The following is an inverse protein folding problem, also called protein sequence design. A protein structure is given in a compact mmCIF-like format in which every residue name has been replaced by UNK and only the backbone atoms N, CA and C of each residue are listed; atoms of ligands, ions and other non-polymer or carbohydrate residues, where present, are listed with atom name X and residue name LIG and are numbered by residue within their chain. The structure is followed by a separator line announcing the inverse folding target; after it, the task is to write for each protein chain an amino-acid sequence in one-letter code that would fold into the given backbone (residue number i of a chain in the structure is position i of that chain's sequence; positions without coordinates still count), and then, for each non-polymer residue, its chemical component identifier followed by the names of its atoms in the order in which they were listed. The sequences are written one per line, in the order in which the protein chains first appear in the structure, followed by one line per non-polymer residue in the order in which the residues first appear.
data_IF_428191392064
#
_entry.id   IF_428191392064
#
_cell.length_a   1.000
_cell.length_b   1.000
_cell.length_c   1.000
_cell.angle_alpha   90.00
_cell.angle_beta   90.00
_cell.angle_gamma   90.00
#
_symmetry.space_group_name_H-M   'P 1'
#
loop_
_entity.id
_entity.type
_entity.pdbx_description
1 polymer ?
#
# COMPACT_ATOMS: atom_id res chain seq x y z
N UNK A 1 11.05 -7.26 -34.71
CA UNK A 1 10.74 -7.60 -33.57
C UNK A 1 11.16 -6.74 -33.19
N UNK A 2 9.72 -5.67 -32.08
CA UNK A 2 9.80 -4.38 -31.74
C UNK A 2 10.58 -5.16 -30.58
N UNK A 3 12.14 -4.63 -29.91
CA UNK A 3 12.12 -4.56 -28.70
C UNK A 3 11.19 -3.65 -27.76
N UNK A 4 10.45 -4.51 -27.27
CA UNK A 4 9.52 -4.09 -26.24
C UNK A 4 10.06 -3.36 -25.33
N UNK A 5 9.00 -2.66 -24.68
CA UNK A 5 10.08 -2.00 -23.36
C UNK A 5 10.14 -3.34 -22.39
N UNK A 6 11.63 -3.29 -22.05
CA UNK A 6 12.35 -4.26 -21.26
C UNK A 6 11.44 -4.46 -19.27
N UNK A 7 10.29 -4.62 -19.19
CA UNK A 7 9.61 -4.16 -18.51
C UNK A 7 8.73 -6.04 -18.60
N UNK A 8 9.36 -6.46 -17.48
CA UNK A 8 8.44 -7.58 -16.83
C UNK A 8 6.37 -7.16 -16.26
N UNK A 9 5.70 -7.13 -16.91
CA UNK A 9 4.58 -6.68 -16.45
C UNK A 9 4.09 -7.75 -15.49
N UNK A 10 4.47 -9.06 -15.43
CA UNK A 10 3.72 -9.77 -14.53
C UNK A 10 4.88 -9.14 -12.71
N UNK A 11 6.19 -8.82 -13.20
CA UNK A 11 6.68 -8.57 -12.14
C UNK A 11 6.47 -7.44 -11.77
N UNK A 12 6.31 -6.36 -11.97
CA UNK A 12 5.31 -5.66 -11.82
C UNK A 12 3.61 -5.35 -11.20
N UNK A 13 3.27 -6.49 -11.80
CA UNK A 13 2.18 -6.63 -11.03
C UNK A 13 2.08 -7.50 -8.89
N UNK A 14 2.95 -8.43 -9.37
CA UNK A 14 3.24 -9.33 -8.21
C UNK A 14 4.01 -7.81 -7.26
N UNK A 15 4.82 -7.16 -8.14
CA UNK A 15 5.21 -6.42 -6.52
C UNK A 15 4.09 -5.84 -6.29
N UNK A 16 3.17 -4.82 -6.99
CA UNK A 16 2.20 -3.93 -6.72
C UNK A 16 1.21 -5.12 -5.60
N UNK A 17 1.25 -6.14 -6.00
CA UNK A 17 -0.01 -6.88 -4.92
C UNK A 17 0.69 -7.11 -3.25
N UNK A 18 1.99 -7.13 -3.44
CA UNK A 18 2.96 -7.11 -2.00
C UNK A 18 2.66 -6.26 -1.61
N UNK A 19 2.67 -4.68 -2.31
CA UNK A 19 2.65 -3.88 -1.74
C UNK A 19 1.03 -2.98 -0.69
N UNK A 20 0.46 -3.65 -1.82
CA UNK A 20 -0.80 -3.62 -1.55
C UNK A 20 -1.55 -4.60 0.20
N UNK A 21 -1.17 -6.02 -0.03
CA UNK A 21 -0.52 -6.89 1.16
C UNK A 21 0.43 -5.97 2.46
N UNK A 22 1.27 -5.52 1.89
CA UNK A 22 2.08 -4.55 2.87
C UNK A 22 1.13 -3.56 3.83
N UNK A 23 0.36 -2.92 3.34
CA UNK A 23 -0.30 -1.75 3.53
C UNK A 23 -1.57 -2.08 4.40
N UNK A 24 -2.53 -3.62 4.49
CA UNK A 24 -3.13 -4.08 4.74
C UNK A 24 -2.38 -4.53 5.90
N UNK A 25 -1.22 -5.16 6.01
CA UNK A 25 -1.36 -5.96 7.27
C UNK A 25 -0.35 -4.47 8.15
N UNK A 26 -0.10 -3.30 7.78
CA UNK A 26 0.05 -1.97 8.71
C UNK A 26 -1.20 -1.65 8.89
N UNK A 27 -2.59 -1.65 8.45
CA UNK A 27 -3.77 -1.63 8.99
C UNK A 27 -4.38 -2.44 10.01
N UNK A 28 -3.78 -3.64 9.76
CA UNK A 28 -4.38 -4.36 11.14
C UNK A 28 -3.45 -4.01 12.19
N UNK A 29 -1.99 -4.14 11.84
CA UNK A 29 -1.07 -4.02 13.27
C UNK A 29 -1.65 -2.43 13.72
N UNK A 30 -1.65 -0.94 13.12
CA UNK A 30 -2.43 -0.52 13.89
C UNK A 30 -4.07 -0.69 14.61
N UNK A 31 -4.64 -1.74 13.93
CA UNK A 31 -5.81 -1.77 14.85
C UNK A 31 -5.81 -2.35 15.87
N UNK A 32 -4.74 -3.03 15.88
CA UNK A 32 -4.40 -4.03 17.30
C UNK A 32 -3.78 -2.82 18.45
N UNK A 33 -2.72 -2.37 18.13
CA UNK A 33 -2.82 -0.99 19.12
C UNK A 33 -3.56 -0.25 19.36
N UNK A 34 -4.05 0.11 18.46
CA UNK A 34 -5.56 1.21 18.83
C UNK A 34 -5.93 0.88 20.39
N UNK A 35 -6.65 -0.46 19.57
CA UNK A 35 -7.33 -1.27 20.88
C UNK A 35 -6.74 -1.26 22.01
N UNK A 36 -5.31 -1.91 22.42
CA UNK A 36 -4.67 -1.60 23.33
C UNK A 36 -4.47 -0.62 24.20
N UNK A 37 -4.32 0.63 23.98
CA UNK A 37 -4.16 1.86 24.01
C UNK A 37 -5.24 2.40 24.76
N UNK A 38 -6.53 1.89 23.88
CA UNK A 38 -7.55 2.49 24.43
C UNK A 38 -8.03 2.13 25.76
N UNK A 39 -7.83 0.49 25.92
CA UNK A 39 -7.94 -0.04 27.29
C UNK A 39 -6.81 0.48 28.19
N UNK A 40 -5.55 1.22 27.90
CA UNK A 40 -5.25 1.61 28.93
C UNK A 40 -5.28 3.27 29.16
N UNK A 41 -5.87 3.95 28.51
CA UNK A 41 -6.36 4.84 28.65
C UNK A 41 -7.40 5.46 29.27
N UNK A 42 -8.64 4.28 29.51
CA UNK A 42 -9.11 4.44 30.01
C UNK A 42 -8.90 4.30 31.95
N UNK A 43 -7.75 3.35 31.89
CA UNK A 43 -7.11 2.86 33.14
C UNK A 43 -6.17 4.06 33.84
N UNK A 44 -5.93 5.21 33.02
CA UNK A 44 -4.58 6.21 33.66
C UNK A 44 -6.05 7.50 33.38
N UNK A 45 -6.92 7.55 33.49
CA UNK A 45 -7.74 8.82 33.03
C UNK A 45 -7.47 9.70 34.35
N UNK A 46 -6.87 10.92 33.92
CA UNK A 46 -6.35 11.98 35.09
C UNK A 46 -4.74 12.10 34.67
N UNK A 47 -4.12 11.09 34.71
CA UNK A 47 -2.47 11.70 34.84
C UNK A 47 -2.15 11.79 33.15
N UNK A 48 -1.32 13.59 33.39
CA UNK A 48 -1.22 14.24 32.27
C UNK A 48 -0.30 13.16 31.63
N UNK A 49 0.55 12.59 32.39
CA UNK A 49 1.70 11.75 30.92
C UNK A 49 0.93 10.44 30.35
N UNK A 50 -0.92 9.97 30.76
CA UNK A 50 -1.44 9.64 29.85
C UNK A 50 -1.93 9.90 28.42
N UNK A 51 -2.56 11.38 28.84
CA UNK A 51 -2.56 12.18 27.65
C UNK A 51 -2.05 12.42 26.84
N UNK A 52 -0.25 12.76 27.16
CA UNK A 52 0.81 12.96 26.41
C UNK A 52 1.01 11.69 25.36
N UNK A 53 0.56 10.49 26.79
CA UNK A 53 1.27 9.33 25.53
C UNK A 53 0.10 9.13 24.27
N UNK A 54 -1.30 9.07 24.54
CA UNK A 54 -2.77 8.94 24.10
C UNK A 54 -2.70 9.58 22.25
N UNK A 55 -1.61 11.21 23.11
CA UNK A 55 -1.93 12.19 21.92
C UNK A 55 -0.50 11.33 20.96
N UNK A 56 0.38 10.87 21.75
CA UNK A 56 1.65 10.85 20.68
C UNK A 56 1.07 9.40 19.52
N UNK A 57 0.64 8.80 20.41
CA UNK A 57 0.33 7.30 19.66
C UNK A 57 -0.94 7.96 18.74
N UNK A 58 -1.72 8.74 18.78
CA UNK A 58 -2.45 9.36 17.58
C UNK A 58 -2.11 9.41 16.45
N UNK A 59 -1.08 10.42 16.78
CA UNK A 59 -0.13 11.22 15.63
C UNK A 59 0.22 10.02 14.64
N UNK A 60 1.48 8.94 15.87
CA UNK A 60 1.99 8.03 15.50
C UNK A 60 0.87 6.84 14.32
N UNK A 61 -0.10 6.46 14.64
CA UNK A 61 -1.37 6.25 14.20
C UNK A 61 -1.55 6.92 12.97
N UNK A 62 -2.10 8.24 13.21
CA UNK A 62 -2.18 8.74 11.65
C UNK A 62 -0.82 8.83 10.76
N UNK A 63 0.52 9.00 11.54
CA UNK A 63 1.32 8.64 10.17
C UNK A 63 1.42 7.65 9.60
N UNK A 64 1.32 6.38 10.30
CA UNK A 64 1.58 5.13 10.21
C UNK A 64 0.35 4.81 8.72
N UNK A 65 -0.93 4.78 8.94
CA UNK A 65 -1.96 4.99 8.05
C UNK A 65 -1.72 5.67 6.85
N UNK A 66 -1.56 7.13 6.68
CA UNK A 66 -0.42 7.69 5.80
C UNK A 66 0.52 6.77 5.06
N UNK A 67 1.45 5.99 5.47
CA UNK A 67 2.31 4.94 4.95
C UNK A 67 1.69 4.14 4.31
N UNK A 68 0.83 3.64 4.90
CA UNK A 68 -0.07 2.33 4.29
C UNK A 68 -0.97 2.84 3.18
N UNK A 69 -1.49 3.47 3.14
CA UNK A 69 -2.30 4.40 1.82
C UNK A 69 -1.68 4.47 0.89
N UNK A 70 -0.58 5.38 1.21
CA UNK A 70 1.10 5.50 -0.10
C UNK A 70 1.06 4.25 -0.64
N UNK A 71 1.54 3.33 0.22
CA UNK A 71 2.16 1.89 -0.01
C UNK A 71 1.09 1.39 -1.07
N UNK A 72 -0.65 1.42 -0.28
CA UNK A 72 -1.44 0.59 -1.59
C UNK A 72 -1.67 1.80 -2.57
N UNK A 73 -1.43 2.52 -2.51
CA UNK A 73 -1.56 3.29 -3.85
C UNK A 73 -0.48 3.08 -4.62
N UNK A 74 0.87 3.31 -4.39
CA UNK A 74 2.20 2.49 -5.26
C UNK A 74 1.76 1.59 -5.82
N UNK A 75 1.15 0.16 -5.06
CA UNK A 75 0.52 -0.83 -6.02
C UNK A 75 -0.15 -0.83 -6.72
N UNK A 76 -1.35 -0.31 -6.61
CA UNK A 76 -2.15 0.41 -7.80
C UNK A 76 -1.93 0.19 -8.91
N UNK A 77 -0.54 1.67 -8.64
CA UNK A 77 -0.23 2.31 -9.77
C UNK A 77 1.03 1.27 -10.64
N UNK A 78 1.48 0.36 -9.89
CA UNK A 78 1.97 -0.36 -10.54
C UNK A 78 1.66 -1.55 -11.21
N UNK A 79 0.43 -1.90 -10.62
CA UNK A 79 -0.59 -2.82 -11.22
C UNK A 79 -1.56 -2.49 -12.48
N UNK A 80 -1.39 -0.74 -12.83
CA UNK A 80 -2.28 -0.77 -13.85
C UNK A 80 -1.00 -0.39 -15.12
N UNK A 81 0.15 0.11 -14.39
CA UNK A 81 1.34 0.16 -15.45
C UNK A 81 1.37 -1.21 -16.01
N UNK A 82 1.30 -2.56 -15.54
CA UNK A 82 1.45 -3.48 -15.94
C UNK A 82 0.52 -3.94 -16.76
N UNK A 83 -1.01 -3.46 -16.92
CA UNK A 83 -2.11 -4.14 -17.71
C UNK A 83 -1.60 -2.98 -18.60
N UNK A 84 -1.30 -2.06 -18.77
CA UNK A 84 -0.81 -0.98 -19.55
C UNK A 84 -0.17 -1.83 -20.74
N UNK A 85 0.70 -1.97 -19.78
CA UNK A 85 2.33 -2.80 -20.65
C UNK A 85 2.05 -3.92 -21.36
N UNK A 86 0.72 -4.65 -20.78
CA UNK A 86 0.13 -5.77 -21.61
C UNK A 86 -1.21 -5.98 -22.53
N UNK A 87 -1.26 -4.36 -22.60
CA UNK A 87 -2.16 -3.46 -23.33
C UNK A 87 -1.43 -3.39 -25.05
N UNK A 88 -0.36 -3.28 -24.35
CA UNK A 88 0.64 -2.21 -25.87
C UNK A 88 1.38 -3.55 -26.55
N UNK A 89 2.06 -4.29 -25.53
CA UNK A 89 2.52 -5.65 -26.52
C UNK A 89 1.16 -6.72 -27.37
N UNK A 90 0.20 -6.33 -27.02
CA UNK A 90 -0.76 -7.28 -27.58
C UNK A 90 -1.38 -6.55 -28.71
N UNK A 91 -1.39 -5.07 -28.79
CA UNK A 91 -1.67 -4.42 -29.99
C UNK A 91 -0.39 -4.21 -30.93
N UNK A 92 0.79 -4.39 -30.44
CA UNK A 92 2.00 -4.64 -31.37
C UNK A 92 1.95 -5.64 -31.81
N UNK A 93 1.55 -6.77 -31.71
CA UNK A 93 1.41 -8.46 -32.15
C UNK A 93 0.62 -8.30 -33.13
N UNK A 94 -0.68 -7.48 -32.72
CA UNK A 94 -1.79 -7.70 -33.96
C UNK A 94 -1.49 -6.85 -35.05
N UNK A 95 -0.94 -5.87 -34.91
CA UNK A 95 -0.54 -5.14 -35.77
C UNK A 95 0.07 -5.55 -36.49
N UNK A 96 1.42 -6.33 -35.82
CA UNK A 96 2.85 -7.28 -36.96
C UNK A 96 1.81 -8.18 -37.64
N UNK A 97 0.76 -8.69 -37.49
CA UNK A 97 0.39 -10.22 -37.99
C UNK A 97 -0.72 -9.55 -39.60
N UNK A 98 -1.13 -8.33 -39.14
CA UNK A 98 -2.03 -8.00 -40.35
C UNK A 98 -1.24 -7.24 -41.92
N UNK A 99 -0.04 -6.76 -41.38
CA UNK A 99 1.02 -6.52 -42.68
C UNK A 99 1.81 -7.94 -42.86
#
# INVERSE_FOLDING_TARGET
MSEGFDVDPEALRGTGDGLIALADDIGASVGELSGESAALGGLNQGFEASTTLIDAESQWQAAVETLGARTAAGGGLLKENADEYSRLDEEARISFVLE
#
